data_IF_351593657005
#
_entry.id   IF_351593657005
#
_cell.length_a   1.000
_cell.length_b   1.000
_cell.length_c   1.000
_cell.angle_alpha   90.00
_cell.angle_beta   90.00
_cell.angle_gamma   90.00
#
_symmetry.space_group_name_H-M   'P 1'
#
loop_
_entity.id
_entity.type
_entity.pdbx_description
1 polymer ?
#
# COMPACT_ATOMS: atom_id res chain seq x y z
N UNK A 1 -23.99 16.69 -42.91
CA UNK A 1 -24.64 17.63 -41.46
C UNK A 1 -25.09 16.68 -40.31
N UNK A 2 -24.18 15.90 -39.78
CA UNK A 2 -24.71 14.66 -38.82
C UNK A 2 -24.33 15.60 -37.20
N UNK A 3 -25.26 15.26 -36.80
CA UNK A 3 -25.53 15.92 -35.30
C UNK A 3 -24.51 15.63 -34.06
N UNK A 4 -23.82 16.28 -34.05
CA UNK A 4 -22.70 15.70 -32.52
C UNK A 4 -23.51 16.28 -31.40
N UNK A 5 -24.35 15.87 -30.60
CA UNK A 5 -25.17 15.95 -29.52
C UNK A 5 -25.23 14.81 -28.47
N UNK A 6 -24.24 14.43 -27.75
CA UNK A 6 -24.03 13.63 -26.48
C UNK A 6 -22.54 13.17 -26.22
N UNK A 7 -21.51 14.08 -25.95
CA UNK A 7 -20.48 14.00 -25.86
C UNK A 7 -20.08 14.96 -24.03
N UNK A 8 -21.45 15.21 -23.98
CA UNK A 8 -21.36 16.59 -22.67
C UNK A 8 -21.60 15.64 -21.30
N UNK A 9 -22.38 14.44 -21.51
CA UNK A 9 -22.92 13.99 -20.12
C UNK A 9 -21.70 13.46 -19.07
N UNK A 10 -20.79 12.62 -19.99
CA UNK A 10 -19.41 12.23 -19.18
C UNK A 10 -18.53 12.93 -18.30
N UNK A 11 -18.74 13.92 -18.61
CA UNK A 11 -17.90 14.89 -17.86
C UNK A 11 -18.96 15.90 -16.18
N UNK A 12 -19.96 15.54 -16.47
CA UNK A 12 -20.60 16.12 -15.18
C UNK A 12 -20.92 14.63 -14.12
N UNK A 13 -19.89 13.68 -14.32
CA UNK A 13 -20.12 12.18 -13.29
C UNK A 13 -18.91 12.39 -12.41
N UNK A 14 -17.84 12.85 -12.96
CA UNK A 14 -16.85 13.39 -11.59
C UNK A 14 -17.25 14.78 -10.81
N UNK A 15 -17.73 15.51 -11.32
CA UNK A 15 -18.27 17.07 -10.61
C UNK A 15 -19.58 16.91 -9.77
N UNK A 16 -20.21 15.66 -10.06
CA UNK A 16 -20.78 15.41 -9.08
C UNK A 16 -20.34 14.21 -7.81
N UNK A 17 -19.82 13.91 -7.86
CA UNK A 17 -19.25 13.48 -6.60
C UNK A 17 -18.35 13.88 -5.64
N UNK A 18 -17.75 15.15 -6.52
CA UNK A 18 -16.53 16.23 -5.82
C UNK A 18 -17.13 17.16 -4.46
N UNK A 19 -18.87 17.28 -4.62
CA UNK A 19 -19.96 17.81 -3.78
C UNK A 19 -19.73 17.32 -2.27
N UNK A 20 -19.76 15.78 -2.37
CA UNK A 20 -19.77 15.22 -1.06
C UNK A 20 -18.70 15.03 0.13
N UNK A 21 -18.27 15.77 1.05
CA UNK A 21 -17.60 15.55 1.48
C UNK A 21 -15.83 15.54 1.27
N UNK A 22 -15.60 16.81 1.05
CA UNK A 22 -14.51 17.24 2.20
C UNK A 22 -14.91 17.42 3.65
N UNK A 23 -14.97 16.15 4.25
CA UNK A 23 -14.10 15.94 5.48
C UNK A 23 -12.83 15.45 5.35
N UNK A 24 -12.30 16.41 5.57
CA UNK A 24 -10.98 16.59 5.99
C UNK A 24 -10.23 15.13 6.56
N UNK A 25 -9.82 14.39 6.17
CA UNK A 25 -9.20 13.32 6.05
C UNK A 25 -7.85 12.93 7.22
N UNK A 26 -8.42 13.02 8.61
CA UNK A 26 -7.69 13.35 9.77
C UNK A 26 -6.42 12.08 9.92
N UNK A 27 -5.64 12.20 8.42
CA UNK A 27 -4.69 10.90 8.25
C UNK A 27 -5.19 10.28 7.08
N UNK A 28 -3.96 9.23 6.92
CA UNK A 28 -3.66 8.38 5.73
C UNK A 28 -4.83 7.04 6.34
N UNK A 29 -4.68 6.64 7.32
CA UNK A 29 -5.30 5.75 8.43
C UNK A 29 -6.01 5.77 9.27
N UNK A 30 -7.23 5.17 10.07
CA UNK A 30 -7.50 5.43 11.50
C UNK A 30 -7.21 4.58 12.16
N UNK A 31 -6.75 3.52 11.94
CA UNK A 31 -6.29 2.33 12.54
C UNK A 31 -5.69 2.29 13.96
N UNK A 32 -6.01 2.23 14.79
CA UNK A 32 -5.55 2.05 16.38
C UNK A 32 -4.06 1.25 16.57
N UNK A 33 -3.25 0.49 15.81
CA UNK A 33 -2.43 -0.29 15.82
C UNK A 33 -1.88 0.47 14.71
N UNK A 34 -1.71 1.54 14.30
CA UNK A 34 -1.04 2.90 13.37
C UNK A 34 0.34 3.26 14.48
N UNK A 35 -0.20 3.57 15.77
CA UNK A 35 0.64 4.00 17.05
C UNK A 35 1.76 3.16 17.04
N UNK A 36 1.93 2.10 16.50
CA UNK A 36 3.76 1.56 16.65
C UNK A 36 4.41 1.08 15.65
N UNK A 37 5.30 1.60 15.89
CA UNK A 37 6.60 1.84 14.66
C UNK A 37 6.35 2.75 13.42
N UNK A 38 6.07 2.62 12.23
CA UNK A 38 5.87 3.13 11.45
C UNK A 38 4.79 3.55 10.65
N UNK A 39 3.82 3.15 11.94
CA UNK A 39 2.79 2.63 10.99
C UNK A 39 2.11 1.55 10.88
N UNK A 40 0.82 1.39 10.10
CA UNK A 40 0.37 0.23 9.49
C UNK A 40 0.98 0.12 8.06
N UNK A 41 1.50 -1.18 8.08
CA UNK A 41 2.17 -1.40 7.04
C UNK A 41 1.44 -1.88 5.68
N UNK A 42 1.16 -0.93 4.98
CA UNK A 42 0.39 -1.35 3.11
C UNK A 42 0.53 -2.85 2.57
N UNK A 43 -0.55 -3.06 2.05
CA UNK A 43 -0.37 -4.11 1.11
C UNK A 43 0.49 -3.21 -0.30
N UNK A 44 1.31 -4.06 -0.94
CA UNK A 44 2.49 -3.14 -1.80
C UNK A 44 1.68 -3.38 -3.33
N UNK A 45 0.75 -4.10 -3.58
CA UNK A 45 0.27 -4.87 -5.09
C UNK A 45 -0.55 -3.56 -5.40
N UNK A 46 -0.18 -3.11 -7.04
CA UNK A 46 -1.02 -2.75 -7.98
C UNK A 46 -1.97 -2.72 -8.92
N UNK A 47 -2.49 -2.50 -9.51
CA UNK A 47 -3.23 -3.29 -10.54
C UNK A 47 -4.24 -4.08 -10.32
N UNK A 48 -4.03 -4.98 -11.22
CA UNK A 48 -4.62 -6.63 -10.98
C UNK A 48 -4.85 -7.27 -9.70
N UNK A 49 -3.56 -7.16 -9.65
CA UNK A 49 -2.71 -8.31 -8.16
C UNK A 49 -3.93 -7.67 -6.63
N UNK A 50 -4.69 -6.24 -6.82
CA UNK A 50 -5.42 -5.86 -5.59
C UNK A 50 -6.76 -7.08 -5.76
N UNK A 51 -7.13 -7.30 -7.12
CA UNK A 51 -8.29 -8.60 -7.34
C UNK A 51 -8.28 -9.87 -6.64
N UNK A 52 -6.53 -10.22 -6.73
CA UNK A 52 -6.29 -11.33 -6.80
C UNK A 52 -5.89 -11.47 -5.36
N UNK A 53 -6.28 -11.40 -3.95
CA UNK A 53 -5.86 -11.24 -2.40
C UNK A 53 -4.47 -10.30 -3.01
N UNK A 54 -4.12 -9.59 -3.27
CA UNK A 54 -2.48 -9.11 -3.28
C UNK A 54 -0.92 -10.73 -3.76
N UNK A 55 -1.84 -11.54 -4.27
CA UNK A 55 -0.81 -12.31 -4.76
C UNK A 55 -0.47 -11.94 -6.51
N UNK A 56 1.00 -12.73 -6.85
CA UNK A 56 1.71 -12.11 -8.27
C UNK A 56 2.57 -12.29 -8.03
N UNK A 57 3.44 -12.91 -7.41
CA UNK A 57 5.03 -12.87 -7.42
C UNK A 57 5.27 -13.89 -8.59
N UNK A 58 4.59 -14.75 -8.63
CA UNK A 58 4.81 -15.95 -9.78
C UNK A 58 3.76 -15.51 -11.15
N UNK A 59 2.78 -14.29 -10.82
CA UNK A 59 2.03 -13.96 -12.03
C UNK A 59 3.13 -13.28 -13.38
N UNK A 60 2.97 -13.76 -14.43
CA UNK A 60 3.69 -13.24 -16.14
C UNK A 60 2.82 -12.31 -16.17
N UNK A 61 2.96 -11.00 -16.14
CA UNK A 61 1.91 -10.27 -16.62
C UNK A 61 2.31 -9.08 -18.01
N UNK A 62 2.15 -9.68 -19.19
CA UNK A 62 2.66 -8.64 -20.42
C UNK A 62 1.89 -7.65 -21.04
N UNK A 63 0.60 -7.43 -20.00
CA UNK A 63 -0.58 -6.36 -20.47
C UNK A 63 -0.73 -5.51 -19.94
N UNK A 64 0.69 -4.87 -18.84
CA UNK A 64 0.10 -4.38 -17.53
C UNK A 64 2.08 -4.55 -16.69
N UNK A 65 1.76 -3.70 -15.65
CA UNK A 65 2.87 -3.77 -14.94
C UNK A 65 2.54 -4.62 -13.32
N UNK A 66 3.32 -5.42 -13.06
CA UNK A 66 3.04 -6.64 -11.94
C UNK A 66 4.64 -5.70 -11.01
N UNK A 67 4.34 -5.01 -9.87
CA UNK A 67 5.18 -4.67 -9.30
C UNK A 67 5.62 -5.53 -7.75
N UNK A 68 5.06 -6.75 -7.63
CA UNK A 68 5.27 -7.82 -6.79
C UNK A 68 6.39 -8.58 -7.47
N UNK A 69 7.51 -8.51 -8.30
CA UNK A 69 8.58 -9.39 -8.66
C UNK A 69 9.22 -8.43 -9.62
N UNK A 70 10.15 -7.73 -9.24
CA UNK A 70 11.08 -7.21 -10.65
C UNK A 70 11.59 -8.12 -11.92
N UNK A 71 11.07 -8.96 -12.12
CA UNK A 71 11.62 -9.70 -13.10
C UNK A 71 10.48 -9.73 -14.04
N UNK A 72 8.85 -9.45 -13.43
CA UNK A 72 8.29 -9.04 -14.82
C UNK A 72 8.44 -8.09 -15.57
N UNK A 73 8.94 -7.05 -15.07
CA UNK A 73 9.56 -5.83 -16.10
C UNK A 73 10.18 -6.70 -17.61
N UNK A 74 10.95 -7.28 -17.13
CA UNK A 74 11.28 -8.13 -18.52
C UNK A 74 10.41 -8.62 -19.82
N UNK A 75 9.30 -8.54 -18.87
CA UNK A 75 8.35 -8.63 -20.31
C UNK A 75 7.48 -7.57 -20.74
N UNK A 76 7.54 -6.53 -20.58
CA UNK A 76 7.62 -5.57 -21.24
C UNK A 76 7.55 -5.40 -22.63
N UNK A 77 6.57 -5.68 -23.52
CA UNK A 77 6.50 -5.73 -24.74
C UNK A 77 7.02 -4.54 -25.64
N UNK A 78 7.61 -5.02 -26.84
CA UNK A 78 8.76 -4.00 -27.61
C UNK A 78 7.80 -2.78 -27.98
N UNK A 79 8.08 -1.54 -27.84
CA UNK A 79 7.76 -0.54 -28.34
C UNK A 79 6.49 0.26 -26.88
N UNK A 80 6.18 -0.70 -26.11
CA UNK A 80 5.09 -0.16 -25.08
C UNK A 80 5.64 0.41 -23.86
N UNK A 81 5.04 1.15 -23.74
CA UNK A 81 5.00 2.03 -22.47
C UNK A 81 3.83 1.89 -21.35
N UNK A 82 4.05 1.56 -20.39
CA UNK A 82 2.84 1.15 -19.31
C UNK A 82 2.47 2.12 -18.35
N UNK A 83 1.52 3.11 -18.03
CA UNK A 83 1.02 3.38 -16.64
C UNK A 83 -0.25 2.88 -15.99
N UNK A 84 0.42 2.69 -14.56
CA UNK A 84 -0.82 2.60 -13.64
C UNK A 84 -1.25 3.54 -12.27
N UNK A 85 -2.06 3.96 -12.68
CA UNK A 85 -2.37 5.49 -11.09
C UNK A 85 -3.26 4.53 -10.36
N UNK A 86 -3.26 4.36 -9.25
CA UNK A 86 -4.52 3.97 -8.83
C UNK A 86 -5.17 5.32 -7.32
N UNK A 87 -6.19 5.27 -7.12
CA UNK A 87 -6.63 5.97 -5.84
C UNK A 87 -7.37 4.28 -5.08
N UNK A 88 -7.62 4.67 -3.72
CA UNK A 88 -8.19 3.82 -3.04
C UNK A 88 -9.04 4.66 -1.70
N UNK A 89 -10.16 4.10 -1.68
CA UNK A 89 -11.32 4.56 -0.62
C UNK A 89 -11.61 3.55 -0.16
N UNK A 90 -10.97 4.02 1.55
CA UNK A 90 -11.36 2.81 2.56
C UNK A 90 -12.46 3.53 3.74
N UNK A 91 -13.94 2.27 3.75
CA UNK A 91 -14.44 2.47 4.96
C UNK A 91 -14.06 1.47 6.37
N UNK A 92 -14.26 1.86 7.07
CA UNK A 92 -13.21 1.30 8.19
C UNK A 92 -14.39 1.29 9.57
N UNK A 93 -14.35 0.02 9.87
CA UNK A 93 -15.19 -0.14 11.24
C UNK A 93 -14.75 -1.10 12.65
N UNK A 94 -14.17 -0.12 13.27
CA UNK A 94 -13.72 -0.53 14.71
C UNK A 94 -14.89 -1.05 15.88
N UNK A 95 -14.19 -1.68 16.27
CA UNK A 95 -15.38 -2.60 17.53
C UNK A 95 -14.67 -3.09 18.47
N UNK A 96 -14.62 -2.29 19.81
CA UNK A 96 -14.39 -2.50 20.95
C UNK A 96 -15.87 -2.57 21.99
N UNK A 97 -15.67 -4.07 22.34
CA UNK A 97 -16.70 -4.62 23.52
C UNK A 97 -18.14 -3.89 23.18
N UNK A 98 -18.44 -3.26 21.64
CA UNK A 98 -19.87 -3.04 21.70
C UNK A 98 -20.15 -1.70 21.53
N UNK A 99 -19.20 -0.72 21.66
CA UNK A 99 -18.62 0.69 21.40
C UNK A 99 -18.03 0.98 19.76
N UNK A 100 -18.35 1.39 18.85
CA UNK A 100 -18.48 0.68 17.15
C UNK A 100 -17.65 2.13 16.87
N UNK A 101 -16.99 2.56 15.67
CA UNK A 101 -17.09 3.74 15.15
C UNK A 101 -16.77 3.27 13.82
N UNK A 102 -16.84 4.49 13.10
CA UNK A 102 -16.64 4.10 11.99
C UNK A 102 -15.94 5.69 10.93
N UNK A 103 -14.81 5.60 10.38
CA UNK A 103 -14.21 6.34 9.58
C UNK A 103 -13.92 6.12 7.74
N UNK A 104 -13.83 7.28 7.09
CA UNK A 104 -13.54 6.87 5.73
C UNK A 104 -12.30 7.51 5.05
N UNK A 105 -11.75 6.94 4.85
CA UNK A 105 -10.37 7.71 3.59
C UNK A 105 -10.28 7.55 2.52
N UNK A 106 -9.91 8.25 1.89
CA UNK A 106 -9.55 8.38 0.46
C UNK A 106 -8.07 8.45 0.34
N UNK A 107 -7.24 7.61 0.03
CA UNK A 107 -6.08 7.98 -0.56
C UNK A 107 -4.83 7.89 -1.75
N UNK A 108 -3.88 7.84 -2.24
CA UNK A 108 -3.25 7.64 -3.31
C UNK A 108 -3.17 5.96 -3.00
N UNK A 109 -3.26 5.21 -4.12
CA UNK A 109 -2.52 3.53 -4.16
C UNK A 109 -1.58 3.62 -4.63
N UNK A 110 -1.37 4.51 -6.06
CA UNK A 110 0.38 3.53 -6.62
C UNK A 110 0.22 5.11 -7.54
N UNK A 111 1.52 5.41 -8.28
CA UNK A 111 1.66 6.10 -10.00
C UNK A 111 2.96 4.78 -9.95
N UNK A 112 3.13 4.10 -11.24
CA UNK A 112 3.88 3.26 -11.54
C UNK A 112 3.97 3.42 -13.19
N UNK A 113 5.24 3.35 -13.77
CA UNK A 113 5.49 3.40 -14.95
C UNK A 113 6.32 1.98 -15.57
N UNK A 114 6.51 2.16 -16.64
CA UNK A 114 7.30 0.36 -17.01
C UNK A 114 7.81 0.61 -18.70
N UNK A 115 8.51 0.27 -19.61
CA UNK A 115 9.32 0.53 -20.66
C UNK A 115 9.87 -0.22 -20.72
N UNK A 116 9.62 -0.69 -22.06
CA UNK A 116 11.15 -1.70 -22.66
C UNK A 116 12.37 -0.90 -23.11
N UNK A 117 13.66 -1.16 -22.51
CA UNK A 117 15.00 -0.52 -23.00
C UNK A 117 15.24 -1.52 -24.34
N UNK A 118 15.99 -2.81 -24.11
CA UNK A 118 16.24 -3.15 -25.10
C UNK A 118 15.75 -4.67 -25.38
N UNK A 119 15.89 -5.19 -26.34
CA UNK A 119 15.36 -7.14 -26.00
C UNK A 119 15.85 -7.66 -24.73
N UNK A 120 14.61 -8.47 -24.33
CA UNK A 120 14.75 -8.96 -23.11
C UNK A 120 15.15 -8.03 -21.64
N UNK A 121 15.64 -6.54 -22.12
CA UNK A 121 15.77 -5.92 -20.76
C UNK A 121 14.77 -4.90 -20.56
N UNK A 122 13.70 -4.85 -19.49
CA UNK A 122 13.24 -3.65 -19.29
C UNK A 122 13.43 -3.05 -18.22
N UNK A 123 12.72 -1.65 -17.85
CA UNK A 123 12.80 -0.91 -16.49
C UNK A 123 10.99 -0.39 -16.42
N UNK A 124 11.11 0.18 -15.19
CA UNK A 124 9.97 0.60 -14.26
C UNK A 124 10.07 1.48 -13.31
N UNK A 125 9.10 2.89 -12.79
CA UNK A 125 9.25 2.87 -11.66
C UNK A 125 8.21 2.89 -10.61
N UNK A 126 8.29 2.90 -9.73
CA UNK A 126 6.84 2.75 -8.92
C UNK A 126 7.25 3.20 -8.25
N UNK A 127 5.86 4.25 -7.55
CA UNK A 127 5.51 5.04 -6.04
C UNK A 127 4.65 4.30 -5.29
N UNK A 128 4.77 4.06 -4.09
CA UNK A 128 3.24 3.09 -3.27
C UNK A 128 3.54 4.00 -1.65
N UNK A 129 2.25 3.92 -1.60
CA UNK A 129 2.04 4.18 0.21
C UNK A 129 2.99 2.88 0.38
N UNK A 130 4.02 3.03 1.50
CA UNK A 130 4.81 1.60 2.51
C UNK A 130 3.92 1.58 3.54
N UNK A 131 3.46 2.63 4.31
CA UNK A 131 3.23 2.80 5.90
C UNK A 131 2.11 4.03 5.74
N UNK A 132 0.93 3.66 6.62
CA UNK A 132 0.40 4.95 6.76
C UNK A 132 0.04 4.86 8.53
N UNK A 133 0.27 6.65 9.09
CA UNK A 133 -0.48 6.69 10.29
C UNK A 133 -1.49 7.31 9.99
N UNK A 134 -2.13 6.84 11.42
CA UNK A 134 -3.73 7.95 11.66
C UNK A 134 -3.88 7.52 12.76
N UNK A 135 -4.06 8.03 13.82
CA UNK A 135 -4.75 7.81 15.27
C UNK A 135 -5.07 8.88 16.23
N UNK A 136 -6.06 8.94 17.01
CA UNK A 136 -6.87 9.87 17.90
C UNK A 136 -6.91 9.06 19.07
N UNK A 137 -6.16 9.55 19.88
CA UNK A 137 -6.44 9.17 21.89
C UNK A 137 -7.07 10.09 22.38
N UNK A 138 -8.14 10.33 22.87
CA UNK A 138 -9.09 11.13 23.00
C UNK A 138 -8.82 11.02 24.71
N UNK A 139 -8.78 12.02 25.26
CA UNK A 139 -8.77 12.13 27.15
C UNK A 139 -8.48 10.91 28.22
N UNK A 140 -6.82 10.98 27.84
CA UNK A 140 -6.10 10.51 28.51
C UNK A 140 -5.74 10.69 29.99
N UNK A 141 -5.98 10.11 30.82
CA UNK A 141 -6.29 10.58 32.09
C UNK A 141 -4.92 9.94 33.10
N UNK A 142 -4.16 11.01 33.35
CA UNK A 142 -2.53 10.98 33.86
C UNK A 142 -2.80 11.59 34.95
N UNK A 143 -2.01 10.91 35.79
CA UNK A 143 -2.23 11.77 37.38
C UNK A 143 -0.63 12.42 37.37
N UNK A 144 -0.25 13.48 38.49
CA UNK A 144 0.61 14.32 38.58
C UNK A 144 1.38 13.47 39.83
N UNK A 145 2.89 12.94 39.27
CA UNK A 145 3.32 12.43 40.20
C UNK A 145 3.77 13.54 41.26
N UNK A 146 3.05 12.60 42.78
CA UNK A 146 3.31 13.75 43.69
C UNK A 146 2.42 15.05 44.53
N UNK A 147 1.16 14.80 43.47
CA UNK A 147 0.12 15.06 43.82
C UNK A 147 -1.44 14.23 43.66
N UNK A 148 -2.73 14.57 44.54
CA UNK A 148 -4.01 14.06 43.76
C UNK A 148 -4.44 14.67 42.84
N UNK A 149 -3.88 15.64 42.17
CA UNK A 149 -4.34 16.14 40.89
C UNK A 149 -4.00 14.98 39.73
N UNK A 150 -5.10 15.44 38.81
CA UNK A 150 -4.85 14.57 37.39
C UNK A 150 -5.06 15.70 35.99
N UNK A 151 -4.78 15.28 34.99
CA UNK A 151 -4.54 16.42 33.89
C UNK A 151 -5.10 15.08 32.64
N UNK A 152 -5.93 15.78 31.97
CA UNK A 152 -6.30 14.73 30.72
C UNK A 152 -5.13 15.24 29.52
N UNK A 153 -4.80 14.43 28.68
CA UNK A 153 -4.18 14.21 27.11
C UNK A 153 -5.07 13.91 25.84
N UNK A 154 -4.73 14.94 24.79
CA UNK A 154 -5.33 14.05 23.40
C UNK A 154 -3.83 13.89 22.55
N UNK A 155 -3.85 12.53 22.09
CA UNK A 155 -2.86 11.85 21.43
C UNK A 155 -3.08 12.23 20.04
N UNK A 156 -2.86 12.95 18.88
CA UNK A 156 -2.76 12.69 17.59
C UNK A 156 -1.96 12.28 16.99
N UNK A 157 -1.65 10.96 15.71
CA UNK A 157 -0.86 10.28 15.21
C UNK A 157 -0.98 11.07 13.67
N UNK A 158 -0.01 11.37 12.95
CA UNK A 158 -0.03 11.15 11.56
C UNK A 158 0.90 11.23 10.69
N UNK A 159 0.67 10.71 9.16
CA UNK A 159 1.58 10.50 8.42
C UNK A 159 2.18 9.41 7.83
N UNK A 160 2.78 8.85 7.57
CA UNK A 160 3.16 7.84 6.94
C UNK A 160 4.76 7.60 5.97
N UNK A 161 4.94 6.34 5.15
CA UNK A 161 6.00 6.80 4.73
C UNK A 161 5.63 6.12 3.29
N UNK A 162 6.43 6.66 2.33
CA UNK A 162 6.50 6.20 0.83
C UNK A 162 7.53 5.32 0.38
N UNK A 163 7.36 4.44 -0.39
CA UNK A 163 8.35 3.33 -1.27
C UNK A 163 8.53 4.14 -2.95
N UNK A 164 9.47 4.59 -3.46
CA UNK A 164 9.92 4.65 -4.87
C UNK A 164 10.81 3.98 -5.35
N UNK A 165 10.32 2.86 -6.22
CA UNK A 165 11.60 1.74 -6.47
C UNK A 165 11.74 1.88 -7.55
N UNK A 166 12.98 1.72 -8.29
CA UNK A 166 13.67 1.83 -9.89
C UNK A 166 13.58 -0.12 -9.73
N UNK A 167 13.10 -0.51 -10.72
CA UNK A 167 12.43 -1.85 -11.06
C UNK A 167 13.72 -1.71 -12.42
N UNK A 168 14.52 -3.30 -12.69
CA UNK A 168 14.75 -3.59 -13.74
C UNK A 168 14.74 -5.37 -14.28
N UNK A 169 14.12 -5.90 -15.23
CA UNK A 169 14.33 -6.91 -15.50
C UNK A 169 15.05 -7.33 -16.67
N UNK A 170 15.45 -8.56 -16.31
CA UNK A 170 16.46 -9.00 -17.73
C UNK A 170 15.91 -10.26 -17.76
N UNK A 171 15.90 -10.83 -19.23
CA UNK A 171 15.48 -12.19 -19.80
C UNK A 171 16.90 -13.06 -20.07
N UNK A 172 17.01 -13.97 -18.92
CA UNK A 172 18.33 -14.47 -18.98
C UNK A 172 18.50 -15.65 -20.47
N UNK A 173 17.10 -15.91 -20.46
CA UNK A 173 16.82 -17.42 -21.25
C UNK A 173 15.23 -16.98 -21.81
N UNK A 174 15.01 -17.54 -22.73
CA UNK A 174 13.23 -17.58 -22.84
C UNK A 174 12.40 -18.10 -21.58
N UNK A 175 12.95 -18.81 -20.76
CA UNK A 175 11.97 -19.47 -19.53
C UNK A 175 12.44 -18.85 -18.25
N UNK A 176 13.79 -18.33 -18.12
CA UNK A 176 14.31 -17.96 -16.44
C UNK A 176 14.32 -15.93 -16.99
N UNK A 177 13.94 -15.20 -16.39
CA UNK A 177 13.93 -14.09 -16.20
C UNK A 177 14.54 -13.14 -14.40
N UNK A 178 15.38 -12.46 -14.54
CA UNK A 178 15.93 -11.81 -13.61
C UNK A 178 15.57 -10.40 -13.23
N UNK A 179 15.29 -9.97 -11.97
CA UNK A 179 15.11 -8.99 -11.71
C UNK A 179 15.66 -7.78 -10.32
N UNK A 180 15.59 -6.95 -10.59
CA UNK A 180 16.38 -5.84 -9.79
C UNK A 180 15.91 -4.63 -9.20
N UNK A 181 15.44 -4.45 -7.85
CA UNK A 181 14.91 -3.20 -7.40
C UNK A 181 15.48 -2.51 -6.68
N UNK A 182 15.80 -1.20 -6.75
CA UNK A 182 16.24 0.18 -5.44
C UNK A 182 15.67 0.49 -5.01
N UNK A 183 14.59 0.55 -3.78
CA UNK A 183 14.21 1.58 -3.39
C UNK A 183 14.06 2.54 -2.49
N UNK A 184 13.51 3.84 -2.76
CA UNK A 184 14.41 4.61 -1.70
C UNK A 184 12.76 4.84 -0.69
N UNK A 185 12.95 4.90 0.62
CA UNK A 185 11.75 4.78 1.49
C UNK A 185 12.07 6.09 2.24
N UNK A 186 10.77 6.81 2.28
CA UNK A 186 10.98 8.22 2.70
C UNK A 186 9.80 8.39 3.47
N UNK A 187 9.43 9.55 4.17
CA UNK A 187 8.06 10.44 4.89
C UNK A 187 8.69 10.82 6.10
N UNK A 188 7.41 10.95 6.88
CA UNK A 188 7.33 11.68 8.05
C UNK A 188 6.08 10.81 8.81
N UNK A 189 6.46 11.00 10.12
CA UNK A 189 5.65 10.81 11.13
C UNK A 189 5.25 12.05 12.43
N UNK A 190 3.91 12.37 12.73
CA UNK A 190 3.90 13.73 12.97
C UNK A 190 2.65 13.18 14.17
N UNK A 191 3.28 13.25 15.61
CA UNK A 191 2.81 12.62 16.70
C UNK A 191 2.33 14.94 17.57
N UNK A 192 0.83 14.75 17.40
CA UNK A 192 0.69 16.09 18.73
C UNK A 192 0.20 15.42 19.13
N UNK A 193 0.38 15.86 21.14
CA UNK A 193 0.22 15.61 22.45
C UNK A 193 -0.44 17.05 23.18
N UNK A 194 -1.32 17.08 23.30
CA UNK A 194 -1.80 18.23 23.72
C UNK A 194 -2.51 18.27 25.13
N UNK A 195 -1.92 18.88 26.39
CA UNK A 195 -2.47 18.86 27.65
C UNK A 195 -2.99 19.97 28.23
N UNK A 196 -4.11 20.03 29.01
CA UNK A 196 -5.05 21.12 29.43
C UNK A 196 -4.69 20.65 31.02
N UNK A 197 -3.79 21.77 31.73
CA UNK A 197 -3.86 21.76 33.25
C UNK A 197 -4.33 23.18 33.41
N UNK A 198 -5.40 23.38 34.22
CA UNK A 198 -6.07 24.54 35.09
C UNK A 198 -6.43 25.65 33.89
N UNK A 199 -5.88 26.30 33.41
CA UNK A 199 -5.81 27.58 32.80
C UNK A 199 -4.79 27.60 31.40
N UNK A 200 -3.82 26.58 31.49
CA UNK A 200 -3.05 26.51 30.08
C UNK A 200 -3.11 25.50 29.33
N UNK A 201 -2.89 25.55 28.28
CA UNK A 201 -2.97 24.83 27.24
C UNK A 201 -1.33 24.17 26.98
N UNK A 202 -0.96 23.38 26.96
CA UNK A 202 0.67 22.93 26.48
C UNK A 202 0.51 22.00 25.22
N UNK A 203 1.06 21.87 24.22
CA UNK A 203 0.88 21.62 23.02
C UNK A 203 2.38 20.69 22.55
N UNK A 204 2.47 19.57 22.71
CA UNK A 204 3.93 18.92 22.17
C UNK A 204 3.61 18.29 20.91
N UNK A 205 4.70 18.76 19.61
CA UNK A 205 4.06 18.56 18.21
C UNK A 205 6.06 17.91 18.30
N UNK A 206 5.90 16.74 17.68
CA UNK A 206 7.34 15.57 17.67
C UNK A 206 6.91 15.08 16.25
N UNK A 207 7.82 15.68 14.93
CA UNK A 207 7.74 15.21 13.64
C UNK A 207 8.77 14.25 13.44
N UNK A 208 8.95 13.10 12.92
CA UNK A 208 10.33 12.28 12.76
C UNK A 208 9.95 12.08 11.04
N UNK A 209 11.16 12.83 10.51
CA UNK A 209 11.13 12.52 9.21
C UNK A 209 12.18 10.84 8.96
N UNK A 210 11.91 10.31 8.51
CA UNK A 210 12.63 8.61 8.20
C UNK A 210 13.00 8.80 6.31
N UNK A 211 14.25 8.23 6.28
CA UNK A 211 14.61 7.61 4.84
C UNK A 211 15.56 6.98 5.27
N UNK A 212 15.83 5.62 3.86
CA UNK A 212 16.30 4.76 3.67
C UNK A 212 16.57 3.96 2.28
N UNK A 213 17.39 3.74 2.22
CA UNK A 213 17.41 2.72 0.68
C UNK A 213 17.42 1.28 0.78
N UNK A 214 16.69 0.52 0.05
CA UNK A 214 16.32 -0.92 -0.18
C UNK A 214 16.88 -1.64 -1.08
N UNK A 215 17.42 -2.66 -1.45
CA UNK A 215 17.62 -3.48 -2.67
C UNK A 215 17.09 -5.06 -2.60
N UNK A 216 16.54 -5.03 -3.59
CA UNK A 216 15.23 -6.40 -3.51
C UNK A 216 16.02 -7.26 -5.07
N UNK A 217 15.62 -8.39 -4.97
CA UNK A 217 16.05 -9.67 -6.55
C UNK A 217 14.32 -10.32 -6.67
N UNK A 218 14.51 -10.37 -8.00
CA UNK A 218 13.33 -11.37 -8.25
C UNK A 218 13.65 -12.31 -9.11
N UNK A 219 12.75 -13.25 -9.26
CA UNK A 219 13.20 -14.40 -10.88
C UNK A 219 11.91 -14.67 -10.70
N UNK A 220 11.74 -14.81 -12.13
CA UNK A 220 10.49 -15.65 -13.12
C UNK A 220 11.03 -17.25 -13.49
N UNK A 221 10.86 -18.24 -13.29
CA UNK A 221 11.09 -19.30 -14.23
C UNK A 221 9.87 -19.97 -14.59
N UNK A 222 9.78 -20.27 -15.80
CA UNK A 222 8.77 -20.43 -16.44
C UNK A 222 8.83 -22.27 -16.56
N UNK A 223 8.33 -22.84 -16.15
CA UNK A 223 7.92 -24.36 -16.46
C UNK A 223 7.12 -24.96 -17.25
N UNK A 224 7.32 -25.27 -18.11
CA UNK A 224 6.80 -24.97 -19.82
C UNK A 224 6.19 -24.03 -19.97
N UNK A 225 4.86 -24.35 -20.56
CA UNK A 225 3.64 -23.04 -21.35
C UNK A 225 2.62 -22.87 -19.84
N UNK A 226 2.40 -23.38 -19.25
CA UNK A 226 1.48 -22.26 -18.47
C UNK A 226 1.84 -23.16 -17.05
N UNK A 227 3.06 -22.89 -16.64
CA UNK A 227 3.25 -22.64 -14.97
C UNK A 227 4.61 -21.69 -14.91
N UNK A 228 4.70 -20.91 -14.12
CA UNK A 228 5.99 -19.82 -13.72
C UNK A 228 5.87 -19.74 -12.61
N UNK A 229 7.02 -20.29 -11.88
CA UNK A 229 7.54 -19.88 -10.28
C UNK A 229 7.92 -18.52 -10.44
N UNK A 230 7.75 -17.87 -9.22
CA UNK A 230 8.50 -16.41 -9.16
C UNK A 230 9.08 -16.64 -7.60
N UNK A 231 9.95 -16.28 -7.24
CA UNK A 231 10.89 -15.67 -6.00
C UNK A 231 11.60 -14.27 -6.12
N UNK A 232 10.89 -13.91 -4.89
CA UNK A 232 11.70 -12.71 -4.88
C UNK A 232 12.53 -12.50 -3.19
N UNK A 233 13.15 -11.51 -3.04
CA UNK A 233 14.13 -11.79 -1.57
C UNK A 233 14.15 -9.58 -1.73
N UNK A 234 13.96 -9.24 -0.72
CA UNK A 234 14.21 -8.04 -0.21
C UNK A 234 15.50 -8.15 1.13
N UNK A 235 16.29 -7.39 0.85
CA UNK A 235 17.09 -7.10 2.08
C UNK A 235 16.58 -6.16 3.17
N UNK A 236 17.28 -6.67 4.16
CA UNK A 236 16.82 -5.77 5.45
C UNK A 236 17.38 -3.76 5.29
N UNK A 237 16.80 -3.34 5.82
CA UNK A 237 17.40 -2.22 5.96
C UNK A 237 17.24 -1.15 6.82
N UNK A 238 18.11 -0.43 7.46
CA UNK A 238 18.03 0.61 8.39
C UNK A 238 17.45 2.13 8.07
N UNK A 239 16.47 2.86 8.40
CA UNK A 239 15.67 3.99 8.08
C UNK A 239 16.33 4.94 9.11
N UNK A 240 17.43 6.10 8.66
CA UNK A 240 17.19 6.75 9.42
C UNK A 240 16.23 8.02 9.91
N UNK A 241 16.36 7.63 11.41
CA UNK A 241 15.30 9.00 12.04
C UNK A 241 15.63 10.09 12.18
N UNK A 242 15.28 11.67 11.75
CA UNK A 242 15.36 13.09 12.66
C UNK A 242 14.20 13.43 12.97
N UNK A 243 14.29 13.52 14.26
CA UNK A 243 13.17 14.66 15.51
C UNK A 243 13.19 15.92 15.42
N UNK A 244 12.55 16.14 15.42
CA UNK A 244 11.66 17.83 15.46
C UNK A 244 11.10 18.44 16.29
N UNK A 245 11.07 18.76 17.11
CA UNK A 245 10.10 18.83 18.26
C UNK A 245 9.78 20.49 18.71
N UNK A 246 8.27 20.45 18.28
CA UNK A 246 8.00 22.13 18.99
C UNK A 246 7.24 21.97 20.17
N UNK A 247 7.49 22.82 21.15
CA UNK A 247 6.49 22.64 22.76
C UNK A 247 5.98 24.28 22.78
N UNK A 248 4.46 24.06 22.27
CA UNK A 248 3.94 25.59 22.45
C UNK A 248 2.86 25.67 23.41
N UNK A 249 2.92 26.82 24.07
CA UNK A 249 1.97 27.25 25.56
C UNK A 249 1.70 28.44 25.48
N UNK A 250 -0.17 27.69 25.66
CA UNK A 250 -1.03 29.20 25.39
C UNK A 250 -1.75 29.71 26.43
N UNK A 251 -1.73 30.54 27.41
CA UNK A 251 -1.57 31.21 28.77
C UNK A 251 -2.84 32.27 28.36
N UNK A 252 -3.85 32.08 28.48
CA UNK A 252 -4.75 33.56 28.83
C UNK A 252 -5.05 33.96 26.99
N UNK A 253 -5.35 33.01 26.12
CA UNK A 253 -5.28 33.39 25.20
C UNK A 253 -4.30 33.57 24.10
N UNK A 254 -3.00 33.91 24.89
CA UNK A 254 -2.23 34.23 24.20
C UNK A 254 -0.48 32.94 23.69
N UNK A 255 -0.24 32.41 22.24
CA UNK A 255 0.91 31.98 22.21
C UNK A 255 2.02 32.10 22.35
N UNK A 256 2.51 31.42 23.04
CA UNK A 256 3.79 31.30 23.89
C UNK A 256 4.72 30.16 23.37
N UNK A 257 5.76 30.10 21.99
CA UNK A 257 6.72 28.95 21.69
C UNK A 257 7.42 28.98 22.64
N UNK A 258 7.31 27.84 23.23
CA UNK A 258 8.56 27.97 24.83
C UNK A 258 9.92 26.75 24.24
N UNK A 259 9.38 26.35 22.84
CA UNK A 259 10.88 25.69 22.46
C UNK A 259 10.62 25.35 21.03
N UNK A 260 11.25 26.00 20.12
CA UNK A 260 11.61 25.57 18.61
C UNK A 260 13.27 24.81 18.45
N UNK A 261 13.05 23.75 18.90
CA UNK A 261 14.52 23.14 18.69
C UNK A 261 14.32 22.01 17.35
N UNK A 262 15.04 23.02 16.49
CA UNK A 262 15.74 21.69 15.80
C UNK A 262 16.65 20.89 16.66
N UNK A 263 16.14 19.66 17.44
CA UNK A 263 17.02 19.00 17.85
C UNK A 263 17.23 18.05 17.04
N UNK A 264 18.80 17.87 17.21
CA UNK A 264 19.64 17.08 15.61
C UNK A 264 19.76 16.27 17.11
N UNK A 265 18.44 15.76 17.42
CA UNK A 265 18.55 13.92 18.34
C UNK A 265 18.19 13.06 17.55
N UNK A 266 18.85 12.63 17.36
CA UNK A 266 18.79 10.85 16.95
C UNK A 266 17.88 10.31 17.08
N UNK A 267 17.06 10.21 16.59
CA UNK A 267 15.96 9.05 17.23
C UNK A 267 16.33 7.52 16.72
N UNK A 268 15.99 6.78 17.25
CA UNK A 268 16.61 5.41 17.50
C UNK A 268 15.86 5.03 16.09
N UNK A 269 17.25 4.70 14.97
CA UNK A 269 17.25 3.97 13.94
C UNK A 269 15.79 3.00 13.69
N UNK A 270 14.92 3.04 13.06
CA UNK A 270 14.03 1.58 12.81
C UNK A 270 14.34 1.20 11.78
N UNK A 271 14.59 -0.57 11.84
CA UNK A 271 14.88 -1.20 10.91
C UNK A 271 13.60 -1.74 10.55
N UNK A 272 14.06 -2.19 9.32
CA UNK A 272 12.87 -2.79 8.32
C UNK A 272 13.05 -4.24 7.90
N UNK A 273 12.57 -5.25 8.43
CA UNK A 273 13.27 -6.93 7.73
C UNK A 273 13.53 -6.88 6.77
N UNK A 274 14.46 -8.57 6.25
CA UNK A 274 14.32 -9.12 5.68
C UNK A 274 13.61 -9.88 4.94
N UNK A 275 12.61 -9.81 3.68
CA UNK A 275 11.53 -10.34 3.24
C UNK A 275 11.92 -11.55 2.20
N UNK A 276 11.45 -12.59 2.13
CA UNK A 276 11.73 -13.78 1.17
C UNK A 276 10.29 -14.20 0.76
N UNK A 277 9.71 -13.95 -0.94
CA UNK A 277 8.38 -13.95 -0.64
C UNK A 277 8.77 -15.44 -2.05
N UNK A 278 7.92 -16.53 -2.07
CA UNK A 278 7.38 -17.24 -3.32
C UNK A 278 5.92 -17.73 -3.42
N UNK A 279 5.99 -17.12 -5.09
CA UNK A 279 5.02 -17.11 -5.81
C UNK A 279 5.20 -18.44 -7.13
N UNK A 280 3.31 -19.19 -7.10
CA UNK A 280 3.27 -20.32 -8.56
C UNK A 280 2.04 -19.22 -8.65
N UNK A 281 1.81 -19.20 -10.48
CA UNK A 281 0.99 -18.66 -11.54
C UNK A 281 0.95 -19.91 -12.39
N UNK A 282 -0.43 -20.30 -12.80
CA UNK A 282 -0.44 -21.53 -13.53
C UNK A 282 -1.89 -21.27 -14.62
N UNK A 283 -1.61 -20.94 -15.75
CA UNK A 283 -2.79 -20.81 -16.78
C UNK A 283 -3.42 -22.22 -17.25
N UNK A 284 -4.78 -22.40 -17.02
CA UNK A 284 -5.46 -23.43 -17.16
C UNK A 284 -6.27 -22.81 -18.41
N UNK A 285 -6.45 -23.67 -19.46
CA UNK A 285 -7.49 -23.44 -20.45
C UNK A 285 -7.40 -21.76 -21.17
N UNK A 286 -6.22 -21.73 -21.50
CA UNK A 286 -6.03 -19.95 -21.61
C UNK A 286 -7.41 -18.70 -21.17
N UNK A 287 -8.16 -19.32 -20.59
CA UNK A 287 -8.79 -18.18 -19.47
C UNK A 287 -8.61 -18.22 -18.45
N UNK A 288 -8.28 -19.20 -17.61
CA UNK A 288 -8.10 -19.03 -16.38
C UNK A 288 -6.68 -18.94 -15.55
N UNK A 289 -6.18 -18.13 -14.56
CA UNK A 289 -4.80 -18.35 -14.31
C UNK A 289 -4.92 -18.04 -12.65
N UNK A 290 -4.51 -18.91 -12.32
CA UNK A 290 -4.54 -19.13 -10.49
C UNK A 290 -3.05 -18.29 -10.10
N UNK A 291 -2.91 -17.98 -9.11
CA UNK A 291 -1.80 -17.26 -8.37
C UNK A 291 -1.76 -18.26 -6.69
N UNK A 292 -0.85 -18.36 -6.48
CA UNK A 292 -0.25 -18.99 -5.19
C UNK A 292 0.89 -17.69 -4.81
N UNK A 293 0.81 -17.37 -3.87
CA UNK A 293 2.03 -16.83 -3.02
C UNK A 293 2.05 -16.68 -1.38
N UNK A 294 3.39 -17.16 -0.74
CA UNK A 294 3.86 -17.25 0.19
C UNK A 294 4.54 -16.35 0.50
N UNK A 295 4.77 -15.37 1.59
CA UNK A 295 5.53 -14.40 2.03
C UNK A 295 6.24 -14.50 3.71
N UNK A 296 7.42 -14.35 3.92
CA UNK A 296 7.82 -14.26 5.38
C UNK A 296 8.55 -12.99 5.29
N UNK A 297 8.49 -12.09 6.44
CA UNK A 297 9.34 -11.15 7.08
C UNK A 297 9.69 -11.40 8.08
N UNK A 298 10.74 -11.71 8.00
CA UNK A 298 12.30 -11.51 9.24
C UNK A 298 12.05 -10.72 10.65
N UNK A 299 11.09 -10.41 11.37
CA UNK A 299 10.68 -9.28 11.82
C UNK A 299 11.44 -9.55 13.45
N UNK A 300 11.64 -10.76 13.38
CA UNK A 300 12.38 -11.20 14.98
C UNK A 300 14.06 -10.53 14.73
N UNK A 301 14.35 -10.77 13.85
CA UNK A 301 15.67 -10.14 13.25
C UNK A 301 16.16 -9.12 13.78
N UNK A 302 15.29 -8.34 13.42
CA UNK A 302 15.37 -6.69 13.68
C UNK A 302 15.47 -6.55 15.37
N UNK A 303 15.63 -7.26 16.25
CA UNK A 303 15.34 -7.21 17.62
C UNK A 303 14.90 -6.11 18.10
N UNK A 304 13.48 -5.17 17.43
CA UNK A 304 13.21 -4.10 17.80
C UNK A 304 12.01 -4.37 18.50
N UNK A 305 11.40 -3.56 19.52
CA UNK A 305 10.41 -3.57 20.60
C UNK A 305 9.77 -2.43 20.76
N UNK A 306 8.66 -1.88 20.94
CA UNK A 306 7.57 -1.52 21.18
C UNK A 306 7.58 -1.27 22.77
N UNK A 307 7.33 0.20 23.64
CA UNK A 307 6.73 -0.35 24.90
C UNK A 307 6.02 -1.20 25.37
N UNK A 308 5.12 -1.53 24.83
CA UNK A 308 3.88 -2.66 25.11
C UNK A 308 3.91 -3.22 23.92
N UNK A 309 4.73 -3.84 22.85
CA UNK A 309 4.41 -4.49 21.50
C UNK A 309 5.82 -5.01 21.38
N UNK A 310 6.08 -5.92 20.17
CA UNK A 310 6.81 -6.80 20.24
C UNK A 310 6.84 -7.07 18.97
N UNK A 311 7.88 -6.88 18.27
CA UNK A 311 7.79 -7.10 16.47
C UNK A 311 8.36 -8.74 15.99
N UNK A 312 7.61 -9.06 16.02
CA UNK A 312 7.13 -10.96 15.33
C UNK A 312 7.60 -11.43 13.59
N UNK A 313 7.94 -12.70 13.65
CA UNK A 313 8.35 -13.44 12.05
C UNK A 313 6.53 -13.09 11.82
N UNK A 314 6.36 -12.58 10.56
CA UNK A 314 5.48 -12.46 9.85
C UNK A 314 5.30 -13.64 8.40
N UNK A 315 3.84 -13.76 8.37
CA UNK A 315 3.56 -15.19 7.31
C UNK A 315 2.68 -14.55 6.87
N UNK A 316 2.52 -14.25 5.54
CA UNK A 316 1.59 -13.81 4.31
C UNK A 316 0.80 -15.11 3.39
N UNK A 317 0.34 -15.41 3.32
CA UNK A 317 -0.81 -16.48 2.36
C UNK A 317 -1.33 -15.78 1.18
N UNK A 318 -1.55 -15.58 0.19
CA UNK A 318 -2.28 -15.05 -0.87
C UNK A 318 -2.45 -16.06 -2.20
N UNK A 319 -4.09 -16.01 -2.58
CA UNK A 319 -4.83 -17.14 -3.64
C UNK A 319 -5.07 -16.24 -4.03
N UNK A 320 -5.38 -15.85 -5.97
CA UNK A 320 -5.64 -15.19 -6.78
C UNK A 320 -5.92 -16.25 -7.84
N UNK A 321 -7.18 -15.78 -8.03
CA UNK A 321 -8.22 -16.91 -9.51
C UNK A 321 -8.47 -15.65 -10.72
N UNK A 322 -7.93 -15.44 -11.53
CA UNK A 322 -8.75 -14.52 -12.92
C UNK A 322 -9.15 -15.46 -13.94
N UNK A 323 -10.28 -15.17 -14.34
CA UNK A 323 -11.24 -15.70 -15.52
C UNK A 323 -10.84 -14.48 -16.81
N UNK A 324 -10.34 -14.43 -17.83
CA UNK A 324 -10.21 -13.57 -18.76
C UNK A 324 -10.33 -14.06 -20.09
N UNK A 325 -11.61 -14.13 -20.29
CA UNK A 325 -11.93 -15.27 -21.76
C UNK A 325 -10.75 -14.93 -23.32
N UNK A 326 -11.38 -13.48 -23.65
CA UNK A 326 -10.58 -13.12 -24.79
C UNK A 326 -10.65 -11.36 -25.23
N UNK A 327 -9.55 -10.67 -24.60
CA UNK A 327 -9.16 -9.65 -24.67
C UNK A 327 -9.63 -8.63 -25.90
N UNK A 328 -9.42 -9.68 -26.90
CA UNK A 328 -9.85 -9.33 -28.58
C UNK A 328 -10.84 -9.29 -29.05
N UNK A 329 -12.29 -10.09 -27.98
CA UNK A 329 -13.41 -10.72 -28.49
C UNK A 329 -14.20 -9.42 -29.13
N UNK A 330 -15.12 -9.38 -30.17
CA UNK A 330 -15.99 -8.43 -30.18
C UNK A 330 -16.98 -8.14 -29.24
N UNK A 331 -17.19 -9.13 -28.49
CA UNK A 331 -18.47 -8.64 -27.51
C UNK A 331 -17.55 -8.13 -25.95
N UNK A 332 -18.08 -6.79 -25.50
CA UNK A 332 -17.98 -6.17 -24.92
C UNK A 332 -17.52 -7.27 -23.52
N UNK A 333 -18.16 -7.79 -23.30
CA UNK A 333 -18.47 -8.88 -21.85
C UNK A 333 -17.52 -10.17 -22.04
N UNK A 334 -17.10 -10.55 -23.18
CA UNK A 334 -16.11 -11.22 -23.46
C UNK A 334 -14.92 -10.69 -23.20
N UNK A 335 -13.92 -10.00 -23.06
CA UNK A 335 -13.31 -9.03 -22.79
C UNK A 335 -13.28 -8.60 -21.19
N UNK A 336 -13.81 -8.48 -20.44
CA UNK A 336 -13.57 -8.13 -18.94
C UNK A 336 -13.20 -9.19 -18.25
N UNK A 337 -12.24 -8.60 -17.67
CA UNK A 337 -11.34 -9.63 -16.58
C UNK A 337 -11.87 -9.73 -15.02
N UNK A 338 -12.53 -10.86 -15.15
CA UNK A 338 -13.06 -11.31 -13.37
C UNK A 338 -11.85 -11.52 -12.73
N UNK A 339 -11.99 -11.49 -11.40
CA UNK A 339 -10.69 -11.51 -10.74
C UNK A 339 -11.23 -11.85 -9.17
N UNK A 340 -11.05 -13.17 -8.20
CA UNK A 340 -11.19 -13.27 -6.93
C UNK A 340 -9.90 -13.79 -6.27
N UNK A 341 -9.79 -13.31 -4.78
CA UNK A 341 -8.36 -13.39 -4.17
C UNK A 341 -8.83 -13.44 -2.60
N UNK A 342 -7.76 -14.26 -1.81
CA UNK A 342 -7.53 -13.99 -0.67
C UNK A 342 -6.15 -14.14 0.14
N UNK A 343 -6.37 -13.53 0.64
CA UNK A 343 -5.21 -13.05 1.46
C UNK A 343 -5.46 -13.59 3.50
N UNK A 344 -4.28 -14.08 3.71
CA UNK A 344 -4.11 -14.26 5.04
C UNK A 344 -2.67 -13.89 5.64
N UNK A 345 -2.82 -12.89 6.75
CA UNK A 345 -1.51 -12.42 7.55
C UNK A 345 -1.48 -12.67 8.68
N UNK A 346 -0.33 -13.67 9.68
CA UNK A 346 -0.29 -13.94 11.07
C UNK A 346 0.22 -12.96 11.39
N UNK A 347 0.51 -11.55 10.89
CA UNK A 347 0.76 -10.24 11.87
C UNK A 347 1.96 -10.23 11.93
N UNK A 348 2.69 -9.16 12.12
CA UNK A 348 4.18 -8.31 12.58
C UNK A 348 4.30 -8.16 13.39
N UNK A 349 2.73 -7.49 14.71
CA UNK A 349 2.65 -7.09 15.78
C UNK A 349 2.08 -7.57 16.42
N UNK A 350 2.79 -7.66 18.19
CA UNK A 350 1.87 -8.97 18.92
C UNK A 350 2.56 -7.70 20.37
N UNK A 351 1.07 -7.67 20.82
CA UNK A 351 0.18 -6.88 21.69
C UNK A 351 0.02 -7.55 22.76
N UNK A 352 0.36 -7.76 24.10
CA UNK A 352 0.33 -8.38 25.14
C UNK A 352 -0.05 -10.04 25.03
N UNK A 353 1.41 -10.55 23.91
CA UNK A 353 1.80 -11.38 23.24
C UNK A 353 0.72 -12.00 22.85
N UNK A 354 0.02 -11.40 22.03
CA UNK A 354 -1.62 -11.70 21.15
C UNK A 354 -0.69 -11.17 19.99
N UNK A 355 -0.13 -12.09 19.00
CA UNK A 355 -0.47 -11.09 17.34
C UNK A 355 -1.83 -10.66 16.62
N UNK A 356 -1.63 -9.97 15.81
CA UNK A 356 -2.40 -8.65 15.38
C UNK A 356 -2.58 -9.57 14.07
N UNK A 357 -3.26 -10.57 13.64
CA UNK A 357 -3.22 -11.34 12.70
C UNK A 357 -4.43 -10.84 11.25
N UNK A 358 -4.90 -11.24 10.50
CA UNK A 358 -6.15 -10.73 9.60
C UNK A 358 -5.93 -11.57 8.55
N UNK A 359 -7.18 -11.29 8.36
CA UNK A 359 -7.59 -11.96 6.58
C UNK A 359 -8.19 -11.01 5.81
N UNK A 360 -8.16 -11.05 4.34
CA UNK A 360 -8.70 -10.33 3.15
C UNK A 360 -9.55 -11.38 2.54
N UNK A 361 -10.56 -10.97 2.04
CA UNK A 361 -11.64 -11.33 0.24
C UNK A 361 -11.48 -10.38 -0.56
N UNK A 362 -10.96 -10.75 -1.44
CA UNK A 362 -11.01 -9.59 -2.60
C UNK A 362 -11.67 -9.90 -3.91
N UNK A 363 -12.38 -9.19 -4.83
CA UNK A 363 -13.46 -9.35 -5.85
C UNK A 363 -12.45 -7.87 -7.06
N UNK A 364 -12.14 -8.04 -8.21
CA UNK A 364 -11.93 -7.33 -9.28
C UNK A 364 -12.63 -7.45 -10.39
N UNK A 365 -12.54 -6.51 -11.17
CA UNK A 365 -13.12 -6.30 -12.58
C UNK A 365 -11.91 -5.75 -13.31
N UNK A 366 -11.63 -6.36 -14.21
CA UNK A 366 -10.66 -5.56 -15.61
C UNK A 366 -11.82 -4.92 -16.78
N UNK A 367 -12.08 -3.65 -16.66
CA UNK A 367 -12.75 -3.04 -17.83
C UNK A 367 -11.88 -2.41 -18.42
N UNK A 368 -11.81 -3.13 -19.96
CA UNK A 368 -10.82 -2.76 -21.44
C UNK A 368 -11.73 -1.91 -21.85
N UNK A 369 -10.27 -0.62 -22.08
CA UNK A 369 -10.95 0.90 -22.62
C UNK A 369 -10.87 1.16 -24.45
N UNK A 370 -9.98 -0.14 -24.74
CA UNK A 370 -10.13 -0.20 -26.42
C UNK A 370 -10.38 -1.58 -26.58
N UNK A 371 -10.08 -1.72 -27.53
CA UNK A 371 -10.83 -3.13 -28.58
C UNK A 371 -8.47 -3.63 -28.82
N UNK A 372 -7.88 -2.65 -29.78
CA UNK A 372 -6.34 -2.84 -29.89
C UNK A 372 -5.63 -2.26 -28.83
N UNK A 373 -5.82 -2.32 -27.99
CA UNK A 373 -5.08 -1.67 -26.53
C UNK A 373 -4.98 -2.52 -25.20
N UNK A 374 -4.07 -2.98 -24.74
CA UNK A 374 -4.21 -3.59 -23.48
C UNK A 374 -4.54 -2.71 -22.23
N UNK A 375 -4.71 -1.20 -22.13
CA UNK A 375 -5.36 -0.36 -21.42
C UNK A 375 -6.72 -0.92 -20.91
N UNK A 376 -6.73 -0.60 -19.35
CA UNK A 376 -7.84 -1.26 -18.46
C UNK A 376 -8.05 -0.29 -17.66
N UNK A 377 -9.12 -0.42 -16.27
CA UNK A 377 -9.78 0.69 -15.72
C UNK A 377 -9.91 -1.03 -14.71
N UNK A 378 -9.03 -1.16 -13.87
CA UNK A 378 -9.21 -1.90 -12.79
C UNK A 378 -9.83 -1.97 -11.34
N UNK A 379 -10.98 -2.26 -11.12
CA UNK A 379 -11.86 -2.25 -9.77
C UNK A 379 -11.63 -3.43 -9.45
N UNK A 380 -11.06 -2.85 -7.74
CA UNK A 380 -10.74 -3.98 -6.85
C UNK A 380 -11.54 -3.65 -5.82
N UNK A 381 -12.53 -4.47 -5.32
CA UNK A 381 -12.85 -4.70 -3.98
C UNK A 381 -12.53 -5.77 -3.06
N UNK A 382 -11.95 -5.15 -1.53
CA UNK A 382 -11.37 -5.71 -0.51
C UNK A 382 -12.43 -6.17 0.97
N UNK A 383 -12.78 -6.95 1.13
CA UNK A 383 -12.87 -7.15 2.39
C UNK A 383 -12.09 -7.78 3.58
N UNK A 384 -11.30 -6.90 4.57
CA UNK A 384 -10.69 -7.01 5.48
C UNK A 384 -11.24 -7.02 7.24
N UNK A 385 -10.51 -8.32 7.52
CA UNK A 385 -10.81 -8.28 9.02
C UNK A 385 -9.34 -8.70 9.99
N UNK A 386 -9.10 -7.93 10.75
CA UNK A 386 -7.73 -7.47 11.44
C UNK A 386 -8.07 -7.43 12.95
N UNK A 387 -7.17 -8.21 13.82
CA UNK A 387 -7.26 -8.16 15.30
C UNK A 387 -8.11 -8.68 16.10
N UNK A 388 -8.20 -8.44 17.33
CA UNK A 388 -9.79 -9.04 18.12
C UNK A 388 -10.21 -7.92 19.27
N UNK A 389 -11.10 -8.46 19.46
CA UNK A 389 -11.89 -7.74 20.60
C UNK A 389 -11.71 -8.04 21.94
N UNK A 390 -10.18 -8.13 22.67
CA UNK A 390 -10.19 -8.66 23.93
C UNK A 390 -8.80 -7.37 24.66
N UNK A 391 -9.51 -7.06 25.59
CA UNK A 391 -8.57 -6.02 26.86
C UNK A 391 -8.36 -4.90 25.75
N UNK A 392 -7.26 -4.18 25.35
CA UNK A 392 -6.52 -3.41 25.00
C UNK A 392 -7.14 -3.61 23.42
N UNK A 393 -7.09 -4.71 22.44
CA UNK A 393 -7.46 -4.60 21.41
C UNK A 393 -8.59 -4.52 20.73
N UNK A 394 -8.42 -4.10 19.20
CA UNK A 394 -9.66 -3.56 18.37
C UNK A 394 -9.71 -4.33 17.57
N UNK A 395 -10.98 -5.19 16.85
CA UNK A 395 -10.99 -5.59 16.00
C UNK A 395 -11.93 -4.45 14.83
N UNK A 396 -10.58 -5.01 13.38
CA UNK A 396 -11.01 -3.58 12.58
C UNK A 396 -11.69 -4.46 11.48
N UNK A 397 -12.59 -3.94 11.20
CA UNK A 397 -13.08 -4.21 9.52
C UNK A 397 -13.25 -3.40 8.54
N UNK A 398 -12.24 -3.68 7.16
CA UNK A 398 -12.08 -2.83 6.31
C UNK A 398 -12.99 -3.01 4.83
N UNK A 399 -13.83 -1.97 4.14
CA UNK A 399 -14.13 -2.23 3.00
C UNK A 399 -13.35 -1.12 2.43
N UNK A 400 -12.24 -2.28 0.87
CA UNK A 400 -11.76 -1.13 0.30
C UNK A 400 -11.84 -1.01 -0.87
N UNK A 401 -11.99 -0.27 -1.64
CA UNK A 401 -12.52 -0.07 -3.29
C UNK A 401 -11.43 0.67 -3.75
N UNK A 402 -10.30 0.00 -4.30
CA UNK A 402 -9.49 0.33 -5.26
C UNK A 402 -9.38 0.11 -6.81
N UNK A 403 -9.72 1.67 -7.45
CA UNK A 403 -9.58 1.95 -8.69
C UNK A 403 -8.22 2.16 -9.49
N UNK A 404 -7.63 1.55 -10.23
CA UNK A 404 -6.60 1.48 -10.95
C UNK A 404 -6.74 2.34 -12.64
N UNK A 405 -6.49 3.06 -13.18
CA UNK A 405 -6.22 3.30 -14.78
C UNK A 405 -4.49 2.95 -14.79
N UNK A 406 -4.77 1.10 -15.74
CA UNK A 406 -3.85 0.99 -16.24
C UNK A 406 -3.80 1.49 -18.04
N UNK A 407 -2.84 1.75 -18.34
CA UNK A 407 -3.04 2.62 -19.54
C UNK A 407 -1.70 1.66 -20.29
N UNK A 408 -1.85 1.49 -21.78
CA UNK A 408 -0.86 1.35 -22.64
C UNK A 408 -0.84 2.36 -23.70
N UNK A 409 0.53 3.24 -23.70
CA UNK A 409 0.99 3.42 -25.31
C UNK A 409 1.91 2.81 -26.29
N UNK A 410 2.04 3.72 -27.36
CA UNK A 410 2.99 3.09 -27.60
C UNK A 410 3.94 4.30 -28.75
N UNK A 411 5.14 3.68 -27.69
CA UNK A 411 6.64 4.86 -27.84
C UNK A 411 7.10 4.16 -29.53
N UNK A 412 8.13 5.19 -29.96
CA UNK A 412 8.91 4.68 -30.56
C UNK A 412 8.28 4.48 -32.77
N UNK A 413 7.16 4.51 -32.53
CA UNK A 413 6.39 4.11 -34.26
C UNK A 413 7.36 5.26 -34.64
N UNK A 414 8.40 5.25 -35.55
CA UNK A 414 8.57 6.03 -36.94
C UNK A 414 6.91 6.49 -37.70
N UNK A 415 6.60 7.26 -37.34
CA UNK A 415 5.59 7.60 -38.42
C UNK A 415 5.90 7.41 -39.85
N UNK A 416 5.47 6.83 -40.80
CA UNK A 416 5.50 6.81 -42.05
C UNK A 416 4.61 7.80 -42.55
N UNK A 417 5.53 8.70 -42.97
CA UNK A 417 4.95 10.04 -43.82
C UNK A 417 5.11 9.44 -45.41
N UNK A 418 3.56 9.26 -45.84
CA UNK A 418 3.29 8.85 -47.47
C UNK A 418 3.29 10.11 -48.13
#
# INVERSE_FOLDING_TARGET
MMKMKNRFWILWLPALIAQSTFSQSEGLTSSPYSLYGLGTINQTSIGISNGLGHSGIGLKQETGINNLNPANFALVPKNSFFYDIGIKGELNHYDNRGDGESKTTLNFSNLAFAFRITEGLGAGVTMIPYSDVGYSLLGLSSNIEGSNESFESNVYGLGGLSDLSINLGYSLTESLRLGFTGSFLFGNIEETESFVISRSYLELTETTNYSGFRIGFGTHWDIGQNITLGSVLKLPVTLNGNLTRTVAKTLDGEEIVVVDAEADNDVSDFKLPMELGFGISARLKDSFTLTADYRKSFWDATHQSEHIGTYTDQDTYAFGMQYLNNQRAYKYWKRIGYRAGFNYDNGYLALNDQKIDGYTFTAGLGLPIGVFSNSMINLSYGYSSKGYVQNILVREKYHTLTVNLSLEDLWFKKRKIN
#
